data_IF_421858010707
#
_entry.id   IF_421858010707
#
_cell.length_a   1.000
_cell.length_b   1.000
_cell.length_c   1.000
_cell.angle_alpha   90.00
_cell.angle_beta   90.00
_cell.angle_gamma   90.00
#
_symmetry.space_group_name_H-M   'P 1'
#
loop_
_entity.id
_entity.type
_entity.pdbx_description
1 polymer ?
#
# COMPACT_ATOMS: atom_id res chain seq x y z
N UNK A 1 7.74 -1.87 -20.34
CA UNK A 1 6.74 -2.39 -19.40
C UNK A 1 7.52 -2.79 -18.23
N UNK A 2 8.02 -3.67 -18.16
CA UNK A 2 8.59 -4.64 -17.24
C UNK A 2 8.97 -3.84 -16.07
N UNK A 3 10.15 -3.11 -16.50
CA UNK A 3 10.72 -1.84 -15.56
C UNK A 3 9.98 -1.16 -14.77
N UNK A 4 8.79 -0.38 -15.66
CA UNK A 4 7.86 0.46 -14.77
C UNK A 4 7.09 -0.32 -13.49
N UNK A 5 6.09 -1.91 -13.80
CA UNK A 5 5.92 -2.83 -13.24
C UNK A 5 6.52 -3.27 -11.93
N UNK A 6 8.03 -3.06 -12.03
CA UNK A 6 8.80 -3.52 -11.05
C UNK A 6 8.90 -2.27 -10.30
N UNK A 7 9.25 -0.97 -10.72
CA UNK A 7 9.21 -0.17 -9.90
C UNK A 7 7.78 0.13 -9.31
N UNK A 8 6.72 -0.19 -9.40
CA UNK A 8 5.10 0.25 -8.94
C UNK A 8 5.32 -0.77 -7.96
N UNK A 9 5.70 -2.18 -8.50
CA UNK A 9 6.35 -2.89 -7.20
C UNK A 9 7.26 -2.55 -5.79
N UNK A 10 8.72 -2.66 -6.04
CA UNK A 10 9.19 -1.34 -5.61
C UNK A 10 8.72 -0.33 -4.79
N UNK A 11 8.11 0.40 -5.22
CA UNK A 11 7.29 1.43 -4.71
C UNK A 11 6.15 1.03 -3.71
N UNK A 12 5.57 -0.21 -3.80
CA UNK A 12 4.54 -0.82 -3.11
C UNK A 12 5.78 -1.38 -1.72
N UNK A 13 6.82 -2.31 -2.05
CA UNK A 13 7.73 -2.94 -1.25
C UNK A 13 8.17 -1.48 0.15
N UNK A 14 8.78 -0.38 -0.40
CA UNK A 14 8.97 0.74 0.00
C UNK A 14 7.85 1.28 1.42
N UNK A 15 6.08 0.67 1.44
CA UNK A 15 5.21 1.29 2.20
C UNK A 15 5.07 -0.08 2.66
N UNK A 16 5.48 -1.57 2.21
CA UNK A 16 5.63 -2.44 3.29
C UNK A 16 6.82 -2.45 4.60
N UNK A 17 6.61 -3.30 5.75
CA UNK A 17 7.56 -3.45 6.56
C UNK A 17 8.23 -5.09 5.47
N UNK A 18 9.35 -4.88 5.80
CA UNK A 18 10.27 -5.94 4.58
C UNK A 18 9.54 -7.36 4.48
N UNK A 19 8.84 -7.86 5.54
CA UNK A 19 7.97 -9.21 5.52
C UNK A 19 6.56 -9.29 4.62
N UNK A 20 5.98 -8.10 4.27
CA UNK A 20 4.66 -7.98 3.44
C UNK A 20 5.04 -7.98 2.24
N UNK A 21 5.94 -7.17 1.78
CA UNK A 21 6.28 -7.26 -0.02
C UNK A 21 6.25 -8.60 -0.48
N UNK A 22 6.69 -9.51 -0.16
CA UNK A 22 6.78 -10.96 -0.65
C UNK A 22 5.50 -11.91 -0.55
N UNK A 23 4.15 -11.45 0.14
CA UNK A 23 2.62 -11.74 0.23
C UNK A 23 1.88 -11.13 -0.51
N UNK A 24 2.08 -9.58 -0.75
CA UNK A 24 1.74 -8.82 -1.85
C UNK A 24 1.86 -9.25 -2.82
N UNK A 25 3.38 -9.69 -3.88
CA UNK A 25 3.65 -10.05 -4.60
C UNK A 25 2.80 -11.43 -5.09
N UNK A 26 2.57 -12.40 -4.55
CA UNK A 26 1.96 -13.68 -4.62
C UNK A 26 0.53 -13.42 -5.14
N UNK A 27 0.13 -11.99 -4.54
CA UNK A 27 -1.30 -12.18 -4.09
C UNK A 27 -1.62 -11.25 -5.91
N UNK A 28 -0.85 -10.23 -6.02
CA UNK A 28 -1.37 -9.53 -7.48
C UNK A 28 -1.81 -10.57 -8.56
N UNK A 29 -0.87 -11.31 -9.12
CA UNK A 29 -1.80 -12.20 -10.46
C UNK A 29 -3.16 -13.38 -10.42
N UNK A 30 -3.16 -13.03 -8.78
CA UNK A 30 -3.99 -13.72 -8.03
C UNK A 30 -5.43 -12.76 -8.40
N UNK A 31 -5.43 -11.44 -8.32
CA UNK A 31 -6.10 -10.40 -8.46
C UNK A 31 -6.67 -9.54 -9.64
N UNK A 32 -5.57 -9.83 -10.35
CA UNK A 32 -5.11 -9.47 -12.19
C UNK A 32 -6.34 -9.78 -12.78
N UNK A 33 -6.95 -11.18 -12.60
CA UNK A 33 -8.12 -11.46 -13.89
C UNK A 33 -9.58 -11.56 -13.96
N UNK A 34 -9.68 -10.76 -12.52
CA UNK A 34 -11.19 -10.85 -11.80
C UNK A 34 -11.81 -9.22 -13.00
N UNK A 35 -11.63 -8.72 -13.88
CA UNK A 35 -12.14 -7.87 -14.42
C UNK A 35 -11.64 -7.48 -15.72
N UNK A 36 -12.22 -8.16 -17.08
CA UNK A 36 -12.41 -8.25 -18.30
C UNK A 36 -13.25 -8.70 -18.99
N UNK A 37 -14.55 -7.42 -19.53
CA UNK A 37 -15.34 -7.15 -19.94
C UNK A 37 -15.99 -6.51 -20.96
N UNK A 38 -15.47 -5.15 -20.09
CA UNK A 38 -16.27 -4.36 -21.01
C UNK A 38 -14.42 -3.09 -20.91
N UNK A 39 -14.63 -2.34 -22.45
CA UNK A 39 -13.15 -1.50 -22.87
C UNK A 39 -13.60 -0.39 -21.97
N UNK A 40 -13.17 0.24 -20.91
CA UNK A 40 -12.74 0.97 -19.96
C UNK A 40 -12.12 2.20 -20.65
N UNK A 41 -12.76 3.33 -20.53
CA UNK A 41 -12.17 4.85 -21.16
C UNK A 41 -10.87 5.00 -19.89
N UNK A 42 -9.62 6.11 -20.09
CA UNK A 42 -8.81 6.37 -19.39
C UNK A 42 -9.38 6.82 -18.40
N UNK A 43 -10.50 7.87 -19.06
CA UNK A 43 -11.41 8.64 -17.67
C UNK A 43 -11.87 7.73 -16.14
N UNK A 44 -12.30 6.30 -17.01
CA UNK A 44 -12.88 5.53 -15.88
C UNK A 44 -11.84 4.81 -15.31
N UNK A 45 -10.54 4.65 -15.72
CA UNK A 45 -9.29 3.64 -15.25
C UNK A 45 -8.39 4.77 -13.97
N UNK A 46 -8.89 5.88 -14.20
CA UNK A 46 -8.07 7.24 -13.43
C UNK A 46 -9.06 7.36 -12.29
N UNK A 47 -10.68 7.33 -12.44
CA UNK A 47 -11.63 7.07 -11.42
C UNK A 47 -11.14 5.94 -10.71
N UNK A 48 -10.76 4.77 -10.94
CA UNK A 48 -10.68 3.68 -10.65
C UNK A 48 -9.48 3.79 -9.59
N UNK A 49 -8.73 4.28 -9.90
CA UNK A 49 -7.30 4.07 -9.47
C UNK A 49 -7.56 5.36 -8.04
N UNK A 50 -7.87 6.45 -8.87
CA UNK A 50 -8.64 7.46 -7.30
C UNK A 50 -9.24 6.35 -6.05
N UNK A 51 -10.56 5.89 -6.53
CA UNK A 51 -11.38 5.09 -5.70
C UNK A 51 -10.50 4.21 -4.72
N UNK A 52 -9.12 3.10 -5.51
CA UNK A 52 -8.26 2.29 -4.87
C UNK A 52 -7.30 2.95 -3.61
N UNK A 53 -7.58 3.83 -3.89
CA UNK A 53 -6.53 4.39 -2.71
C UNK A 53 -7.61 4.85 -1.55
N UNK A 54 -8.63 4.66 -1.77
CA UNK A 54 -9.26 4.86 -0.54
C UNK A 54 -9.36 3.50 0.99
N UNK A 55 -9.47 2.02 0.23
CA UNK A 55 -8.99 1.26 1.01
C UNK A 55 -7.84 0.95 1.62
N UNK A 56 -6.56 1.69 0.32
CA UNK A 56 -5.46 1.54 0.96
C UNK A 56 -5.03 2.51 2.14
N UNK A 57 -5.61 3.69 2.28
CA UNK A 57 -5.19 4.69 3.08
C UNK A 57 -6.04 4.05 4.36
N UNK A 58 -7.04 3.62 4.68
CA UNK A 58 -7.71 3.15 5.78
C UNK A 58 -7.09 1.92 5.92
N UNK A 59 -6.50 1.27 5.44
CA UNK A 59 -5.38 0.08 6.31
C UNK A 59 -4.29 0.63 6.53
N UNK A 60 -3.35 1.01 6.13
CA UNK A 60 -2.12 2.17 6.48
C UNK A 60 -2.45 2.39 8.08
N UNK A 61 -3.94 3.35 7.98
CA UNK A 61 -4.22 4.01 9.12
C UNK A 61 -4.70 3.08 10.35
N UNK A 62 -5.29 1.80 9.83
CA UNK A 62 -5.53 0.85 10.63
C UNK A 62 -3.92 0.23 11.13
N UNK A 63 -3.13 -0.03 10.41
CA UNK A 63 -1.88 -0.87 10.64
C UNK A 63 -1.12 0.53 11.85
N UNK A 64 -1.19 1.39 11.03
CA UNK A 64 -0.34 2.66 12.08
C UNK A 64 -1.06 2.89 13.50
N UNK A 65 -2.53 2.62 13.87
CA UNK A 65 -3.25 2.31 15.01
C UNK A 65 -3.53 1.18 15.81
N UNK A 66 -3.12 -0.14 15.20
CA UNK A 66 -2.90 -0.96 15.89
C UNK A 66 -1.41 -1.24 16.27
N UNK A 67 -0.27 -0.20 15.64
CA UNK A 67 1.37 -0.59 16.07
C UNK A 67 1.12 0.72 17.47
N UNK A 68 0.25 1.44 17.86
CA UNK A 68 0.28 2.38 18.41
C UNK A 68 1.00 2.71 19.56
N UNK A 69 2.30 2.42 20.13
CA UNK A 69 2.52 2.19 21.59
C UNK A 69 3.32 1.00 21.64
N UNK A 70 3.46 0.20 20.24
CA UNK A 70 4.66 -1.13 20.62
C UNK A 70 5.40 -0.91 20.50
N UNK A 71 6.47 -2.27 21.21
CA UNK A 71 8.04 -1.52 20.87
C UNK A 71 8.44 -1.80 19.41
N UNK A 72 9.00 -0.55 19.09
CA UNK A 72 9.82 -0.29 17.84
C UNK A 72 11.32 -0.84 18.01
N UNK A 73 11.51 -2.05 16.84
CA UNK A 73 13.15 -2.36 16.72
C UNK A 73 13.77 -1.65 15.65
N UNK A 74 13.32 -1.02 15.10
CA UNK A 74 13.86 0.03 14.02
C UNK A 74 14.26 1.43 14.56
N UNK A 75 15.60 1.68 14.91
CA UNK A 75 15.86 2.52 15.52
C UNK A 75 15.76 4.15 14.65
N UNK A 76 15.01 4.09 13.34
CA UNK A 76 14.63 5.34 12.79
C UNK A 76 13.26 5.65 12.61
N UNK A 77 12.58 4.59 13.43
CA UNK A 77 11.12 4.53 13.46
C UNK A 77 11.04 5.00 15.39
N UNK A 78 11.88 4.41 15.65
CA UNK A 78 11.54 4.51 17.21
C UNK A 78 11.67 5.98 18.05
N UNK A 79 10.37 6.01 18.47
CA UNK A 79 10.47 7.24 19.24
C UNK A 79 11.22 7.14 20.94
N UNK A 80 11.79 7.92 21.06
CA UNK A 80 12.67 8.85 22.42
C UNK A 80 12.31 7.30 23.33
N UNK A 81 11.66 6.91 23.64
CA UNK A 81 10.73 5.81 24.79
C UNK A 81 10.66 4.51 23.60
N UNK A 82 11.67 4.24 22.79
CA UNK A 82 11.56 2.92 21.57
C UNK A 82 10.11 2.77 21.62
N UNK A 83 9.46 3.12 21.08
CA UNK A 83 7.95 3.05 20.72
C UNK A 83 7.55 3.17 19.54
N UNK A 84 6.78 2.47 19.04
CA UNK A 84 5.79 3.36 18.01
C UNK A 84 5.28 4.39 18.51
N UNK A 85 4.93 5.84 17.94
CA UNK A 85 4.49 6.80 17.64
C UNK A 85 3.92 8.21 16.66
N UNK A 86 3.88 9.13 17.14
CA UNK A 86 4.12 9.96 16.06
C UNK A 86 5.13 10.43 15.10
N UNK A 87 5.87 9.88 15.44
CA UNK A 87 7.20 10.33 14.28
C UNK A 87 7.52 8.71 13.54
N UNK A 88 6.90 7.83 13.85
CA UNK A 88 7.40 6.57 13.42
C UNK A 88 5.64 6.47 12.51
N UNK A 89 4.23 7.21 12.66
CA UNK A 89 3.15 7.15 12.33
C UNK A 89 3.63 8.31 10.60
N UNK A 90 4.21 9.52 11.50
CA UNK A 90 4.40 10.61 10.55
C UNK A 90 5.60 10.24 9.15
N UNK A 91 6.96 8.96 9.77
CA UNK A 91 7.58 8.52 8.58
C UNK A 91 6.89 7.91 7.58
N UNK A 92 5.49 6.69 8.41
CA UNK A 92 5.56 5.56 7.62
C UNK A 92 3.87 6.23 6.30
N UNK A 93 3.65 7.11 7.01
CA UNK A 93 2.54 8.19 5.99
C UNK A 93 3.68 8.78 5.15
N UNK A 94 4.64 9.63 5.39
CA UNK A 94 5.33 10.41 4.22
C UNK A 94 5.77 9.05 3.22
N UNK A 95 6.39 8.15 3.68
CA UNK A 95 6.69 7.04 2.43
C UNK A 95 5.30 6.49 1.79
N UNK A 96 3.97 6.23 1.96
CA UNK A 96 2.85 5.99 1.64
C UNK A 96 2.42 7.31 0.71
N UNK A 97 2.55 8.48 1.03
CA UNK A 97 2.62 10.06 -0.02
C UNK A 97 3.27 9.79 -0.98
N UNK A 98 4.44 9.83 -0.78
CA UNK A 98 5.87 9.09 -1.83
C UNK A 98 5.21 8.53 -2.64
N UNK A 99 4.68 7.31 -2.21
CA UNK A 99 4.27 5.97 -3.30
C UNK A 99 3.12 6.41 -4.09
N UNK A 100 2.26 6.98 -3.79
CA UNK A 100 0.82 7.54 -4.61
C UNK A 100 1.09 8.83 -5.60
N UNK A 101 1.86 10.17 -5.16
CA UNK A 101 2.26 10.49 -5.74
C UNK A 101 3.70 10.02 -7.47
N UNK A 102 4.19 8.95 -7.05
CA UNK A 102 4.70 8.98 -7.66
C UNK A 102 3.87 7.48 -8.54
N UNK A 103 2.65 6.43 -8.52
CA UNK A 103 1.64 6.05 -9.04
C UNK A 103 0.74 7.20 -9.84
N UNK A 104 0.51 8.57 -9.43
CA UNK A 104 -0.42 9.96 -9.87
C UNK A 104 0.68 9.85 -11.23
N UNK A 105 2.04 10.14 -10.82
CA UNK A 105 2.72 10.79 -12.26
C UNK A 105 3.12 9.56 -12.91
N UNK A 106 3.16 8.38 -12.81
CA UNK A 106 3.15 6.86 -13.41
C UNK A 106 1.84 6.72 -14.19
N UNK A 107 1.01 6.62 -13.89
CA UNK A 107 -0.20 6.37 -14.46
C UNK A 107 -0.91 7.82 -15.09
N UNK A 108 -0.38 8.61 -14.99
CA UNK A 108 -0.62 10.32 -16.13
C UNK A 108 0.07 9.67 -17.76
N UNK A 109 1.27 9.25 -17.45
CA UNK A 109 2.08 9.05 -18.40
C UNK A 109 1.53 7.84 -19.20
N UNK A 110 0.89 7.04 -18.26
CA UNK A 110 0.91 5.73 -18.56
C UNK A 110 -0.20 4.61 -18.49
N UNK A 111 -1.69 4.82 -18.86
CA UNK A 111 -3.12 4.72 -18.35
C UNK A 111 -2.91 3.14 -18.46
N UNK A 112 -2.38 2.09 -19.47
CA UNK A 112 -2.38 0.86 -19.06
C UNK A 112 -1.93 0.73 -17.63
N UNK A 113 -0.90 1.07 -17.36
CA UNK A 113 -0.73 0.92 -15.74
C UNK A 113 -1.04 1.24 -14.55
N UNK A 114 -2.03 2.30 -14.81
CA UNK A 114 -3.07 2.93 -13.70
C UNK A 114 -4.42 1.64 -13.47
N UNK A 115 -4.51 1.18 -14.46
CA UNK A 115 -5.18 -0.29 -14.36
C UNK A 115 -4.46 -1.17 -13.25
N UNK A 116 -3.45 -1.55 -13.72
CA UNK A 116 -2.62 -2.45 -12.51
C UNK A 116 -2.52 -1.95 -11.29
N UNK A 117 -2.28 -0.67 -11.18
CA UNK A 117 -2.38 -0.18 -9.78
C UNK A 117 -3.13 0.06 -8.92
N UNK A 118 -4.72 0.13 -10.05
CA UNK A 118 -6.08 -0.40 -8.72
C UNK A 118 -5.91 -1.44 -7.89
N UNK A 119 -5.06 -2.97 -8.61
CA UNK A 119 -5.59 -3.63 -8.47
C UNK A 119 -4.31 -3.93 -7.28
N UNK A 120 -2.82 -3.33 -6.90
CA UNK A 120 -1.74 -3.59 -6.48
C UNK A 120 -2.45 -2.76 -5.15
N UNK A 121 -3.31 -1.64 -5.43
CA UNK A 121 -3.66 -0.69 -4.02
C UNK A 121 -4.54 -1.69 -3.05
N UNK A 122 -5.51 -2.41 -3.86
CA UNK A 122 -6.41 -3.40 -3.25
C UNK A 122 -5.74 -4.48 -2.52
N UNK A 123 -5.15 -5.50 -3.21
CA UNK A 123 -4.45 -6.50 -2.83
C UNK A 123 -3.22 -5.89 -1.46
N UNK A 124 -2.80 -4.56 -1.47
CA UNK A 124 -2.04 -3.94 -0.43
C UNK A 124 -2.63 -3.87 0.59
N UNK A 125 -3.99 -2.91 0.87
CA UNK A 125 -5.29 -2.86 1.37
C UNK A 125 -5.31 -4.43 2.07
N UNK A 126 -5.68 -5.00 1.47
CA UNK A 126 -6.22 -6.76 1.76
C UNK A 126 -5.05 -6.78 2.88
N UNK A 127 -4.08 -7.03 2.77
CA UNK A 127 -2.98 -7.98 3.27
C UNK A 127 -2.19 -6.80 4.38
N UNK A 128 -2.38 -5.55 4.45
CA UNK A 128 -2.27 -4.50 5.52
C UNK A 128 -3.47 -4.26 6.71
N UNK A 129 -4.79 -4.34 6.13
CA UNK A 129 -5.63 -4.41 6.96
C UNK A 129 -5.63 -6.06 7.79
N UNK A 130 -5.47 -7.10 7.18
CA UNK A 130 -5.23 -8.69 7.72
C UNK A 130 -4.01 -8.27 8.76
N UNK A 131 -3.03 -7.97 8.75
CA UNK A 131 -1.80 -7.68 10.26
C UNK A 131 -2.20 -6.68 10.37
N UNK A 132 -3.01 -5.79 10.46
CA UNK A 132 -3.44 -4.77 11.71
C UNK A 132 -4.84 -5.74 12.16
N UNK A 133 -5.41 -6.23 11.87
CA UNK A 133 -6.66 -7.01 12.59
C UNK A 133 -5.93 -7.86 13.59
N UNK A 134 -5.24 -8.92 12.72
CA UNK A 134 -3.99 -9.82 13.47
C UNK A 134 -3.21 -8.79 14.77
N UNK A 135 -2.73 -7.98 14.59
CA UNK A 135 -2.24 -7.17 15.90
C UNK A 135 -2.92 -6.72 16.88
N UNK A 136 -4.87 -5.85 16.24
CA UNK A 136 -5.44 -5.95 17.29
C UNK A 136 -5.77 -6.92 18.33
N UNK A 137 -6.03 -8.45 17.63
CA UNK A 137 -6.44 -9.25 18.13
C UNK A 137 -5.36 -10.40 19.29
N UNK A 138 -3.47 -10.00 19.07
CA UNK A 138 -2.67 -10.30 19.56
C UNK A 138 -1.97 -9.67 21.13
N UNK A 139 -2.59 -8.34 21.04
CA UNK A 139 -1.97 -7.06 21.90
C UNK A 139 -3.17 -6.74 22.65
N UNK A 140 -4.62 -6.84 22.32
CA UNK A 140 -5.60 -6.96 23.34
C UNK A 140 -6.66 -7.88 23.91
#
# INVERSE_FOLDING_TARGET
>A
MQRLVLAALLLSSAVFGQDIAASTLSLVPHFAPIVDGARKTNRDVQKSWKLSLVPLLAAQSLDTASSWGQVEENPLLAGSNGRFGMRSAGVKFSIVGIAVLAEYLIGKSHPKIAGMLVHVNRATAIVTAGTAVHNFVVTH
#
